data_IF_095061702269
#
_entry.id   IF_095061702269
#
_cell.length_a   1.000
_cell.length_b   1.000
_cell.length_c   1.000
_cell.angle_alpha   90.00
_cell.angle_beta   90.00
_cell.angle_gamma   90.00
#
_symmetry.space_group_name_H-M   'P 1'
#
loop_
_entity.id
_entity.type
_entity.pdbx_description
1 polymer ?
#
# COMPACT_ATOMS: atom_id res chain seq x y z
N UNK A 1 -11.69 -7.70 13.00
CA UNK A 1 -12.69 -8.31 12.57
C UNK A 1 -12.95 -6.61 11.65
N UNK A 2 -12.51 -5.93 10.85
CA UNK A 2 -12.65 -5.16 10.85
C UNK A 2 -13.71 -5.25 9.51
N UNK A 3 -13.03 -5.60 8.32
CA UNK A 3 -13.77 -6.03 6.88
C UNK A 3 -15.03 -6.59 7.33
N UNK A 4 -15.43 -7.98 8.04
CA UNK A 4 -16.14 -8.20 8.27
C UNK A 4 -17.33 -7.81 8.98
N UNK A 5 -17.05 -6.67 10.00
CA UNK A 5 -18.21 -5.93 10.23
C UNK A 5 -18.41 -4.71 9.46
N UNK A 6 -17.69 -4.30 8.50
CA UNK A 6 -18.64 -3.39 7.55
C UNK A 6 -19.53 -4.38 6.53
N UNK A 7 -18.93 -5.74 5.78
CA UNK A 7 -19.88 -6.27 5.15
C UNK A 7 -20.88 -6.79 5.74
N UNK A 8 -21.04 -6.41 6.72
CA UNK A 8 -22.48 -6.90 7.33
C UNK A 8 -23.61 -5.53 7.69
N UNK A 9 -22.86 -4.67 7.89
CA UNK A 9 -22.91 -3.27 7.59
C UNK A 9 -23.65 -2.93 6.83
N UNK A 10 -22.95 -2.77 5.30
CA UNK A 10 -22.98 -2.50 4.07
C UNK A 10 -24.41 -3.53 3.89
N UNK A 11 -24.60 -4.81 3.78
CA UNK A 11 -25.91 -5.48 3.34
C UNK A 11 -26.67 -5.78 4.21
N UNK A 12 -26.77 -4.84 5.43
CA UNK A 12 -27.76 -5.35 6.34
C UNK A 12 -28.05 -6.41 7.14
N UNK A 13 -26.87 -7.44 7.18
CA UNK A 13 -27.34 -8.98 7.25
C UNK A 13 -26.48 -9.00 8.52
N UNK A 14 -27.38 -9.17 9.66
CA UNK A 14 -27.10 -9.71 10.97
C UNK A 14 -27.08 -11.16 11.94
N UNK A 15 -27.49 -11.91 10.56
CA UNK A 15 -27.68 -13.01 11.27
C UNK A 15 -26.39 -14.13 11.04
N UNK A 16 -26.28 -14.93 12.62
CA UNK A 16 -25.34 -15.37 13.25
C UNK A 16 -24.40 -17.25 12.81
N UNK A 17 -25.62 -17.53 12.00
CA UNK A 17 -25.55 -18.96 11.16
C UNK A 17 -24.05 -19.14 10.88
N UNK A 18 -23.45 -20.13 10.83
CA UNK A 18 -22.16 -20.20 10.24
C UNK A 18 -21.59 -20.10 8.84
N UNK A 19 -20.91 -19.41 8.17
CA UNK A 19 -20.93 -19.08 6.65
C UNK A 19 -21.46 -18.22 6.34
N UNK A 20 -22.77 -17.18 6.95
CA UNK A 20 -22.94 -16.45 6.32
C UNK A 20 -22.39 -15.21 5.94
N UNK A 21 -20.68 -14.51 6.94
CA UNK A 21 -20.28 -13.36 6.76
C UNK A 21 -19.26 -13.95 5.80
N UNK A 22 -18.70 -15.11 5.17
CA UNK A 22 -18.10 -15.65 3.96
C UNK A 22 -18.66 -15.76 2.89
N UNK A 23 -20.09 -16.06 2.85
CA UNK A 23 -20.75 -16.43 1.64
C UNK A 23 -20.74 -14.53 0.66
N UNK A 24 -21.24 -13.47 2.29
CA UNK A 24 -21.62 -11.76 1.92
C UNK A 24 -20.01 -11.40 1.03
N UNK A 25 -19.03 -12.33 2.34
CA UNK A 25 -17.22 -11.60 1.19
C UNK A 25 -17.44 -12.28 0.11
N UNK A 26 -17.89 -13.47 0.00
CA UNK A 26 -17.79 -13.69 -1.44
C UNK A 26 -18.35 -12.98 -2.69
N UNK A 27 -19.94 -12.83 -2.50
CA UNK A 27 -20.48 -12.39 -2.89
C UNK A 27 -20.56 -10.37 -3.06
N UNK A 28 -19.21 -10.07 -2.17
CA UNK A 28 -19.39 -8.69 -2.20
C UNK A 28 -18.10 -8.68 -3.45
N UNK A 29 -16.98 -9.70 -3.49
CA UNK A 29 -15.72 -9.68 -3.96
C UNK A 29 -14.75 -8.53 -3.36
N UNK A 30 -14.96 -8.23 -2.73
CA UNK A 30 -14.18 -6.93 -2.12
C UNK A 30 -12.98 -7.25 -1.83
N UNK A 31 -11.73 -6.75 -1.72
CA UNK A 31 -10.14 -6.76 -1.68
C UNK A 31 -10.33 -6.64 -0.28
N UNK A 32 -9.07 -7.75 0.07
CA UNK A 32 -9.00 -8.09 1.37
C UNK A 32 -8.24 -6.65 2.28
N UNK A 33 -8.64 -6.45 3.10
CA UNK A 33 -8.14 -5.66 4.43
C UNK A 33 -6.82 -5.34 4.56
N UNK A 34 -5.89 -6.70 4.71
CA UNK A 34 -4.32 -6.12 4.06
C UNK A 34 -4.12 -5.58 2.42
N UNK A 35 -4.87 -6.11 1.10
CA UNK A 35 -4.23 -5.69 -0.01
C UNK A 35 -4.90 -4.07 0.09
N UNK A 36 -5.74 -3.72 0.99
CA UNK A 36 -6.26 -2.35 0.95
C UNK A 36 -5.51 -1.14 1.46
N UNK A 37 -5.15 -1.64 2.58
CA UNK A 37 -4.00 -1.06 3.91
C UNK A 37 -2.96 -1.16 2.73
N UNK A 38 -2.25 -1.95 1.95
CA UNK A 38 -1.07 -1.77 1.40
C UNK A 38 -1.32 -1.01 0.23
N UNK A 39 -2.37 -0.43 -0.60
CA UNK A 39 -2.55 0.27 -1.62
C UNK A 39 -2.42 1.87 -1.12
N UNK A 40 -3.10 1.95 0.43
CA UNK A 40 -3.28 2.84 0.89
C UNK A 40 -2.19 3.63 1.37
N UNK A 41 -1.53 2.72 1.94
CA UNK A 41 0.20 3.45 2.30
C UNK A 41 1.30 3.22 1.12
N UNK A 42 0.88 2.96 -0.25
CA UNK A 42 1.87 3.34 -1.25
C UNK A 42 0.87 5.15 -1.61
N UNK A 43 0.23 4.84 -1.63
CA UNK A 43 -0.85 6.56 -2.42
C UNK A 43 -0.65 7.31 -1.12
N UNK A 44 0.00 6.92 -0.42
CA UNK A 44 0.28 7.81 0.72
C UNK A 44 1.68 8.26 0.35
N UNK A 45 2.68 7.27 0.39
CA UNK A 45 4.06 7.71 0.17
C UNK A 45 4.33 8.42 -1.47
N UNK A 46 3.18 7.78 -2.50
CA UNK A 46 3.39 8.85 -3.38
C UNK A 46 3.28 9.95 -3.51
N UNK A 47 1.96 10.87 -2.46
CA UNK A 47 1.68 11.70 -2.72
C UNK A 47 2.37 12.50 -1.52
N UNK A 48 3.50 11.95 -0.29
CA UNK A 48 4.52 12.71 0.49
C UNK A 48 5.10 13.36 -0.86
N UNK A 49 5.73 12.25 -1.32
CA UNK A 49 7.24 12.45 -1.97
C UNK A 49 6.95 13.39 -3.76
N UNK A 50 5.75 13.84 -3.91
CA UNK A 50 4.58 15.24 -4.60
C UNK A 50 4.36 15.80 -4.13
N UNK A 51 4.92 15.97 -2.68
CA UNK A 51 4.60 17.45 -1.81
C UNK A 51 3.07 17.32 -1.18
N UNK A 52 1.94 16.70 -2.14
CA UNK A 52 0.79 16.41 -1.92
C UNK A 52 0.03 16.25 -0.51
N UNK A 53 1.36 15.53 0.48
CA UNK A 53 1.19 15.37 1.67
C UNK A 53 1.86 15.71 2.90
N UNK A 54 1.50 17.07 3.70
CA UNK A 54 2.08 17.55 4.49
C UNK A 54 3.31 16.82 5.66
N UNK A 55 3.76 15.65 5.00
CA UNK A 55 5.41 14.94 6.05
C UNK A 55 6.54 15.08 5.20
N UNK A 56 7.29 15.32 6.20
CA UNK A 56 9.00 15.28 5.86
C UNK A 56 9.32 13.41 6.24
N UNK A 57 9.64 13.41 4.84
CA UNK A 57 10.94 12.56 4.92
C UNK A 57 11.91 12.56 5.63
N UNK A 58 12.57 11.92 6.17
CA UNK A 58 13.90 11.73 6.34
C UNK A 58 14.62 11.21 5.95
N UNK A 59 15.60 12.16 5.67
CA UNK A 59 16.67 12.37 4.84
C UNK A 59 17.72 10.93 4.55
N UNK A 60 17.76 10.35 5.17
CA UNK A 60 18.16 8.92 5.03
C UNK A 60 17.46 7.79 4.58
N UNK A 61 16.37 8.27 3.87
CA UNK A 61 15.40 7.53 3.25
C UNK A 61 15.94 7.88 1.69
N UNK A 62 16.58 9.23 1.53
CA UNK A 62 16.14 9.73 0.42
C UNK A 62 17.78 8.77 -0.52
N UNK A 63 17.77 8.54 -1.16
CA UNK A 63 18.56 7.82 -2.54
C UNK A 63 19.38 6.30 -2.39
N UNK A 64 20.08 5.85 -2.81
CA UNK A 64 21.21 5.00 -3.02
C UNK A 64 22.12 5.48 -3.34
N UNK A 65 22.93 5.93 -2.78
CA UNK A 65 24.50 6.62 -2.97
C UNK A 65 24.86 5.67 -4.35
N UNK A 66 24.81 4.91 -4.82
CA UNK A 66 25.52 3.89 -5.92
C UNK A 66 24.98 4.24 -7.08
N UNK A 67 25.00 4.80 -8.07
CA UNK A 67 24.88 4.93 -9.53
C UNK A 67 26.01 4.39 -10.15
N UNK A 68 25.53 3.05 -10.62
CA UNK A 68 25.70 2.16 -11.34
C UNK A 68 24.41 2.20 -12.46
N UNK A 69 24.85 2.40 -13.74
CA UNK A 69 24.13 2.81 -15.11
C UNK A 69 23.05 2.20 -15.14
N UNK A 70 22.37 1.87 -14.66
CA UNK A 70 21.39 0.92 -14.43
C UNK A 70 20.42 1.02 -13.62
N UNK A 71 20.40 1.85 -12.63
CA UNK A 71 19.70 1.72 -11.16
C UNK A 71 18.71 2.64 -11.06
N UNK A 72 17.21 2.73 -11.38
CA UNK A 72 16.21 2.94 -10.63
C UNK A 72 16.04 4.79 -10.30
N UNK A 73 16.14 5.89 -10.67
CA UNK A 73 15.98 6.90 -9.98
C UNK A 73 15.02 6.69 -8.71
N UNK A 74 14.08 5.78 -8.89
CA UNK A 74 13.04 5.84 -7.71
C UNK A 74 12.68 4.96 -6.86
N UNK A 75 13.89 3.97 -6.99
CA UNK A 75 13.97 2.96 -5.96
C UNK A 75 14.67 4.06 -4.97
N UNK A 76 14.20 3.15 -3.63
CA UNK A 76 14.64 3.64 -2.24
C UNK A 76 15.55 2.56 -1.99
N UNK A 77 16.68 3.07 -0.89
CA UNK A 77 17.11 2.33 -0.16
C UNK A 77 16.70 1.42 1.06
N UNK A 78 16.78 0.47 0.92
CA UNK A 78 16.17 -0.78 1.59
C UNK A 78 16.85 -0.23 3.51
N UNK A 79 15.81 -0.07 4.28
CA UNK A 79 15.83 0.58 5.92
C UNK A 79 16.12 -0.70 6.30
N UNK A 80 17.17 -0.78 7.03
CA UNK A 80 17.91 -1.75 8.32
C UNK A 80 16.82 -1.68 9.08
N UNK A 81 16.54 -3.12 10.33
CA UNK A 81 15.44 -3.00 11.22
C UNK A 81 15.78 -3.70 11.90
N UNK A 82 16.02 -3.49 13.54
CA UNK A 82 16.48 -4.44 14.78
C UNK A 82 14.95 -5.03 14.98
N UNK A 83 14.24 -3.89 15.01
CA UNK A 83 13.36 -4.45 15.69
C UNK A 83 11.48 -4.53 14.95
N UNK A 84 10.75 -5.44 15.24
CA UNK A 84 9.76 -5.56 14.84
C UNK A 84 8.70 -4.57 14.68
N UNK A 85 8.58 -4.20 15.37
CA UNK A 85 7.91 -2.65 15.56
C UNK A 85 8.23 -1.49 14.93
N UNK A 86 9.58 -1.48 14.56
CA UNK A 86 10.52 -0.47 13.26
C UNK A 86 10.44 -0.94 11.83
N UNK A 87 10.04 -2.47 11.76
CA UNK A 87 9.98 -3.25 10.82
C UNK A 87 9.01 -3.56 9.91
N UNK A 88 7.75 -2.98 11.04
CA UNK A 88 6.27 -2.92 10.41
C UNK A 88 5.86 -1.80 10.53
N UNK A 89 6.55 -0.90 10.89
CA UNK A 89 5.74 0.84 10.98
C UNK A 89 6.15 1.35 9.49
N UNK A 90 5.42 2.34 9.25
CA UNK A 90 5.11 2.92 8.09
C UNK A 90 6.17 2.73 7.17
N UNK A 91 7.26 3.32 7.39
CA UNK A 91 8.40 3.35 5.89
C UNK A 91 9.26 2.20 5.68
N UNK A 92 9.77 1.83 6.56
CA UNK A 92 10.25 0.73 6.28
C UNK A 92 9.48 -0.44 5.49
N UNK A 93 8.29 -0.81 5.96
CA UNK A 93 7.48 -1.40 5.56
C UNK A 93 7.03 -0.98 3.66
N UNK A 94 6.67 -0.14 3.97
CA UNK A 94 6.55 0.80 2.54
C UNK A 94 7.32 1.11 1.28
N UNK A 95 8.34 0.97 1.53
CA UNK A 95 9.36 0.91 1.47
C UNK A 95 9.87 -0.41 0.13
N UNK A 96 9.56 -1.64 0.74
CA UNK A 96 9.96 -3.20 -0.03
C UNK A 96 8.47 -3.26 -0.93
N UNK A 97 7.52 -2.57 -0.36
CA UNK A 97 6.40 -2.79 -1.60
C UNK A 97 6.41 -1.92 -2.27
N UNK A 98 6.56 -0.68 -1.89
CA UNK A 98 7.09 0.72 -3.09
C UNK A 98 8.55 -0.13 -4.45
N UNK A 99 9.52 -0.46 -3.81
CA UNK A 99 10.54 -1.37 -4.71
C UNK A 99 9.77 -2.15 -5.49
N UNK A 100 8.48 -2.99 -4.57
CA UNK A 100 8.25 -4.48 -6.28
C UNK A 100 7.39 -3.46 -7.52
N UNK A 101 6.91 -2.14 -7.41
CA UNK A 101 5.82 -1.31 -8.09
C UNK A 101 6.20 -1.86 -9.53
N UNK A 102 5.30 -1.57 -10.67
CA UNK A 102 5.57 -1.98 -12.21
C UNK A 102 5.87 -0.48 -12.30
N UNK A 103 6.69 -0.47 -13.67
CA UNK A 103 6.95 1.05 -14.19
C UNK A 103 5.81 1.55 -14.69
N UNK A 104 4.20 1.44 -14.62
CA UNK A 104 3.54 2.02 -15.23
C UNK A 104 2.94 3.08 -13.83
N UNK A 105 3.51 2.03 -12.55
CA UNK A 105 2.88 3.09 -11.32
C UNK A 105 4.35 4.06 -11.09
N UNK A 106 5.38 3.62 -11.26
CA UNK A 106 6.53 4.71 -11.13
C UNK A 106 6.75 5.48 -12.27
N UNK A 107 6.44 5.45 -13.48
CA UNK A 107 6.18 6.85 -14.08
C UNK A 107 4.73 7.58 -13.67
N UNK A 108 3.42 6.81 -13.16
CA UNK A 108 2.48 7.68 -13.40
C UNK A 108 3.01 9.83 -12.62
N UNK A 109 2.26 10.53 -13.64
CA UNK A 109 2.19 12.04 -13.39
C UNK A 109 1.35 12.29 -12.57
N UNK A 110 0.55 11.43 -11.72
CA UNK A 110 -0.90 12.20 -10.82
C UNK A 110 -1.20 11.08 -10.13
N UNK A 111 -0.91 11.65 -9.17
CA UNK A 111 -2.15 9.93 -7.72
C UNK A 111 -3.18 9.92 -8.43
N UNK A 112 -4.04 10.02 -8.62
CA UNK A 112 -5.03 9.12 -9.61
C UNK A 112 -4.78 8.51 -10.71
N UNK A 113 -3.45 8.28 -11.34
CA UNK A 113 -3.07 7.22 -12.10
C UNK A 113 -2.32 6.22 -11.40
N UNK A 114 -1.59 6.60 -10.62
CA UNK A 114 -0.60 5.59 -9.69
C UNK A 114 -1.48 5.17 -9.03
N UNK A 115 -2.58 5.17 -8.22
CA UNK A 115 -4.12 4.95 -7.52
C UNK A 115 -4.39 3.49 -8.64
N UNK A 116 -4.61 3.91 -9.79
CA UNK A 116 -5.28 3.07 -10.80
C UNK A 116 -4.53 1.94 -11.40
N UNK A 117 -3.12 2.18 -11.50
CA UNK A 117 -2.19 1.27 -11.33
C UNK A 117 -1.28 0.22 -10.31
N UNK A 118 -1.77 1.29 -8.96
CA UNK A 118 -1.51 0.50 -8.17
C UNK A 118 -2.78 -0.43 -7.94
N UNK A 119 -3.50 -0.23 -7.92
CA UNK A 119 -4.84 -1.23 -7.79
C UNK A 119 -5.14 -2.49 -8.66
N UNK A 120 -4.31 -2.47 -9.96
CA UNK A 120 -4.40 -3.12 -11.37
C UNK A 120 -3.13 -4.49 -10.44
N UNK A 121 -1.74 -3.65 -10.32
CA UNK A 121 -1.14 -4.34 -9.33
C UNK A 121 -1.59 -5.84 -8.26
N UNK A 122 -2.08 -4.84 -7.32
CA UNK A 122 -2.52 -5.91 -5.79
C UNK A 122 -4.33 -6.55 -6.36
N UNK A 123 -4.93 -6.18 -7.28
CA UNK A 123 -5.81 -7.25 -7.78
C UNK A 123 -5.55 -8.17 -7.88
#
# INVERSE_FOLDING_TARGET
MVQRRAARFVTSTYSREPGTVTNILQTLGWPTLATRRQGARLILLYKILHGEASVIIPDYIRRPTVTTRQYDRDRFSRVSTSTDAYKYSFIPRTIVDWNQLPECAIQAPRTVAFRVCVWQFLA
#
